data_IF_734534071845
#
_entry.id   IF_734534071845
#
_cell.length_a   1.000
_cell.length_b   1.000
_cell.length_c   1.000
_cell.angle_alpha   90.00
_cell.angle_beta   90.00
_cell.angle_gamma   90.00
#
_symmetry.space_group_name_H-M   'P 1'
#
loop_
_entity.id
_entity.type
_entity.pdbx_description
1 polymer ?
#
# COMPACT_ATOMS: atom_id res chain seq x y z
N UNK A 1 -24.61 -10.93 -7.94
CA UNK A 1 -25.66 -10.86 -9.09
C UNK A 1 -27.42 -10.98 -8.28
N UNK A 2 -27.60 -11.51 -7.18
CA UNK A 2 -28.54 -11.65 -5.92
C UNK A 2 -28.89 -9.97 -5.58
N UNK A 3 -28.12 -9.09 -4.99
CA UNK A 3 -28.35 -8.04 -4.86
C UNK A 3 -28.88 -7.26 -5.76
N UNK A 4 -28.21 -6.93 -6.94
CA UNK A 4 -29.18 -6.03 -7.87
C UNK A 4 -30.01 -6.23 -8.42
N UNK A 5 -30.91 -7.46 -8.00
CA UNK A 5 -31.99 -8.20 -7.94
C UNK A 5 -33.00 -7.11 -7.15
N UNK A 6 -32.34 -7.42 -6.07
CA UNK A 6 -33.64 -6.79 -4.76
C UNK A 6 -33.27 -5.28 -4.93
N UNK A 7 -32.83 -4.55 -5.71
CA UNK A 7 -32.78 -3.14 -5.46
C UNK A 7 -33.63 -2.72 -6.87
N UNK A 8 -34.10 -3.51 -7.65
CA UNK A 8 -35.56 -3.36 -8.53
C UNK A 8 -36.33 -3.71 -7.85
N UNK A 9 -36.90 -4.62 -7.20
CA UNK A 9 -38.66 -4.88 -6.45
C UNK A 9 -38.59 -3.81 -5.58
N UNK A 10 -37.76 -3.10 -5.10
CA UNK A 10 -38.14 -1.93 -3.73
C UNK A 10 -38.37 -0.32 -4.48
N UNK A 11 -37.74 -0.33 -6.17
CA UNK A 11 -38.52 0.21 -6.39
C UNK A 11 -39.89 0.65 -6.79
N UNK A 12 -40.72 -0.61 -7.15
CA UNK A 12 -42.24 -0.66 -7.53
C UNK A 12 -43.12 -0.10 -6.47
N UNK A 13 -43.08 0.07 -5.29
CA UNK A 13 -43.69 -0.44 -4.11
C UNK A 13 -43.93 1.31 -3.30
N UNK A 14 -43.67 2.48 -3.49
CA UNK A 14 -43.98 3.50 -2.53
C UNK A 14 -44.36 4.58 -3.36
N UNK A 15 -45.66 5.52 -2.95
CA UNK A 15 -46.51 6.64 -3.60
C UNK A 15 -45.58 7.34 -3.16
N UNK A 16 -44.95 8.12 -4.12
CA UNK A 16 -44.57 9.54 -3.84
C UNK A 16 -44.91 10.03 -5.19
N UNK A 17 -45.94 10.20 -5.66
CA UNK A 17 -46.02 11.00 -7.10
C UNK A 17 -46.34 12.30 -7.29
N UNK A 18 -46.92 13.05 -5.46
CA UNK A 18 -47.20 14.39 -5.54
C UNK A 18 -46.46 15.26 -5.53
N UNK A 19 -44.61 15.37 -5.07
CA UNK A 19 -44.36 16.39 -5.27
C UNK A 19 -43.57 16.83 -6.81
N UNK A 20 -43.42 16.00 -7.53
CA UNK A 20 -42.96 15.92 -8.62
C UNK A 20 -43.96 17.31 -9.80
N UNK A 21 -45.18 16.80 -9.65
CA UNK A 21 -46.47 17.76 -10.03
C UNK A 21 -46.32 19.11 -9.91
N UNK A 22 -45.94 19.54 -8.55
CA UNK A 22 -46.09 20.76 -8.31
C UNK A 22 -45.02 21.42 -8.64
N UNK A 23 -44.10 20.75 -8.59
CA UNK A 23 -42.66 21.54 -9.16
C UNK A 23 -42.37 21.83 -10.66
N UNK A 24 -43.16 20.65 -11.70
CA UNK A 24 -43.69 21.20 -12.79
C UNK A 24 -44.57 22.21 -13.39
N UNK A 25 -45.73 22.33 -12.08
CA UNK A 25 -46.51 23.65 -12.29
C UNK A 25 -45.68 25.38 -12.30
N UNK A 26 -45.09 24.66 -10.85
CA UNK A 26 -44.08 26.23 -10.69
C UNK A 26 -43.16 26.47 -11.79
N UNK A 27 -42.62 25.67 -12.43
CA UNK A 27 -41.42 25.87 -13.10
C UNK A 27 -42.71 26.46 -14.90
N UNK A 28 -43.72 25.60 -15.01
CA UNK A 28 -44.53 26.07 -16.53
C UNK A 28 -44.92 27.50 -15.89
N UNK A 29 -45.32 28.11 -14.89
CA UNK A 29 -46.00 29.44 -14.64
C UNK A 29 -44.63 30.17 -14.82
N UNK A 30 -43.74 30.06 -14.34
CA UNK A 30 -41.93 30.72 -14.73
C UNK A 30 -42.09 31.09 -16.44
N UNK A 31 -42.11 30.01 -16.85
CA UNK A 31 -41.92 30.13 -18.27
C UNK A 31 -42.83 30.76 -19.14
N UNK A 32 -44.32 30.80 -19.06
CA UNK A 32 -45.17 30.97 -19.70
C UNK A 32 -45.05 32.76 -19.67
N UNK A 33 -44.36 33.71 -18.36
CA UNK A 33 -44.05 34.59 -18.07
C UNK A 33 -43.42 35.81 -19.16
N UNK A 34 -42.00 34.83 -19.48
CA UNK A 34 -41.16 35.34 -20.76
C UNK A 34 -41.33 35.54 -22.31
N UNK A 35 -42.57 34.96 -22.93
CA UNK A 35 -42.31 34.88 -24.50
C UNK A 35 -43.14 35.94 -24.99
N UNK A 36 -42.77 37.18 -25.06
CA UNK A 36 -43.44 38.01 -26.65
C UNK A 36 -42.22 38.66 -27.16
N UNK A 37 -41.74 38.07 -28.67
CA UNK A 37 -40.46 38.26 -29.77
C UNK A 37 -39.72 37.60 -29.92
N UNK A 38 -39.67 36.42 -30.43
CA UNK A 38 -38.88 36.41 -32.21
C UNK A 38 -38.82 35.20 -32.58
N UNK A 39 -38.89 35.31 -33.48
CA UNK A 39 -39.53 34.49 -35.13
C UNK A 39 -38.29 34.31 -35.86
N UNK A 40 -37.31 34.05 -35.64
CA UNK A 40 -36.20 34.10 -36.33
C UNK A 40 -34.18 33.10 -35.65
N UNK A 41 -34.91 32.20 -35.09
CA UNK A 41 -34.08 31.46 -34.90
C UNK A 41 -33.65 30.03 -34.43
N UNK A 42 -34.53 29.11 -35.16
CA UNK A 42 -35.45 28.14 -34.52
C UNK A 42 -34.12 26.45 -34.92
N UNK A 43 -33.12 26.67 -35.12
CA UNK A 43 -32.33 25.56 -35.58
C UNK A 43 -31.28 25.24 -34.43
N UNK A 44 -30.88 26.61 -33.85
CA UNK A 44 -29.87 26.54 -32.63
C UNK A 44 -30.35 26.12 -31.09
N UNK A 45 -31.63 26.91 -30.86
CA UNK A 45 -32.21 26.99 -29.47
C UNK A 45 -32.78 25.51 -28.93
N UNK A 46 -33.32 24.08 -30.42
CA UNK A 46 -33.77 23.23 -29.70
C UNK A 46 -32.89 22.40 -29.24
N UNK A 47 -31.29 22.29 -29.28
CA UNK A 47 -30.44 21.54 -29.06
C UNK A 47 -30.30 21.71 -27.35
N UNK A 48 -30.11 23.10 -27.47
CA UNK A 48 -29.76 24.01 -25.86
C UNK A 48 -30.50 23.45 -25.23
N UNK A 49 -32.01 23.46 -25.45
CA UNK A 49 -33.14 23.26 -24.60
C UNK A 49 -33.34 21.81 -24.43
N UNK A 50 -32.96 20.71 -25.49
CA UNK A 50 -32.79 19.59 -24.88
C UNK A 50 -31.82 18.95 -23.84
N UNK A 51 -30.46 19.46 -24.47
CA UNK A 51 -29.63 19.04 -22.91
C UNK A 51 -30.15 19.19 -21.72
N UNK A 52 -29.88 20.44 -21.58
CA UNK A 52 -30.78 21.33 -20.22
C UNK A 52 -31.77 20.27 -19.30
N UNK A 53 -32.80 19.57 -20.32
CA UNK A 53 -33.97 18.76 -19.77
C UNK A 53 -33.04 17.51 -19.76
N UNK A 54 -32.09 16.45 -20.49
CA UNK A 54 -31.15 15.88 -20.16
C UNK A 54 -30.72 15.79 -18.91
N UNK A 55 -29.71 16.89 -18.51
CA UNK A 55 -29.06 17.37 -17.56
C UNK A 55 -29.41 17.64 -15.72
N UNK A 56 -31.05 18.18 -16.07
CA UNK A 56 -31.88 18.33 -15.23
C UNK A 56 -32.58 16.45 -14.95
N UNK A 57 -32.76 15.76 -15.51
CA UNK A 57 -33.20 14.49 -15.64
C UNK A 57 -32.27 13.75 -14.63
N UNK A 58 -31.11 13.90 -15.02
CA UNK A 58 -29.79 13.44 -14.89
C UNK A 58 -29.39 13.25 -13.94
N UNK A 59 -29.02 14.68 -13.21
CA UNK A 59 -29.02 15.53 -11.93
C UNK A 59 -30.22 15.11 -10.97
N UNK A 60 -31.14 14.90 -11.17
CA UNK A 60 -32.51 14.64 -10.32
C UNK A 60 -32.55 13.39 -9.71
N UNK A 61 -31.94 12.64 -10.53
CA UNK A 61 -32.24 10.70 -10.16
C UNK A 61 -30.78 10.22 -10.10
N UNK A 62 -29.74 10.79 -10.53
CA UNK A 62 -28.23 10.08 -10.17
C UNK A 62 -27.38 11.74 -9.91
N UNK A 63 -25.76 10.68 -9.23
CA UNK A 63 -25.09 11.91 -9.03
C UNK A 63 -23.83 11.54 -9.89
N UNK A 64 -23.00 12.25 -10.82
CA UNK A 64 -21.79 11.49 -11.51
C UNK A 64 -20.48 12.34 -11.14
N UNK A 65 -19.31 11.77 -11.17
CA UNK A 65 -18.20 12.43 -11.03
C UNK A 65 -17.16 12.04 -12.18
N UNK A 66 -16.20 12.77 -12.33
CA UNK A 66 -14.91 12.16 -13.13
C UNK A 66 -13.96 11.45 -11.71
N UNK A 67 -13.74 10.63 -11.83
CA UNK A 67 -12.68 9.66 -10.86
C UNK A 67 -11.52 9.95 -11.25
N UNK A 68 -10.10 11.04 -10.50
CA UNK A 68 -9.14 11.25 -11.24
C UNK A 68 -8.30 10.60 -11.08
N UNK A 69 -8.59 9.45 -9.63
CA UNK A 69 -7.57 8.45 -9.56
C UNK A 69 -7.91 7.10 -10.58
N UNK A 70 -8.83 6.64 -10.67
CA UNK A 70 -9.06 5.64 -11.83
C UNK A 70 -9.73 5.91 -13.00
N UNK A 71 -9.05 7.20 -13.67
CA UNK A 71 -9.62 8.01 -14.69
C UNK A 71 -10.53 7.52 -15.60
N UNK A 72 -12.00 7.68 -14.86
CA UNK A 72 -12.95 7.47 -15.66
C UNK A 72 -14.18 7.87 -14.80
N UNK A 73 -15.45 8.65 -15.49
CA UNK A 73 -16.79 9.07 -14.88
C UNK A 73 -17.10 7.72 -14.03
N UNK A 74 -17.84 7.60 -13.09
CA UNK A 74 -18.35 7.01 -12.33
C UNK A 74 -19.75 7.64 -12.04
N UNK A 75 -20.98 6.69 -11.29
CA UNK A 75 -22.20 7.84 -11.64
C UNK A 75 -22.83 6.35 -10.23
N UNK A 76 -23.56 7.17 -9.08
CA UNK A 76 -24.45 6.57 -8.75
C UNK A 76 -26.19 6.97 -8.71
N UNK A 77 -26.67 6.06 -8.20
CA UNK A 77 -28.45 6.39 -8.16
C UNK A 77 -28.39 7.21 -6.64
N UNK A 78 -28.87 8.40 -6.73
CA UNK A 78 -29.18 8.81 -5.44
C UNK A 78 -30.18 8.48 -4.23
N UNK A 79 -30.88 6.93 -4.23
CA UNK A 79 -31.46 6.37 -3.48
C UNK A 79 -30.12 4.86 -3.03
N UNK A 80 -29.40 4.78 -3.85
CA UNK A 80 -28.33 3.85 -3.87
C UNK A 80 -27.11 4.49 -3.95
N UNK A 81 -26.42 3.80 -2.59
CA UNK A 81 -25.20 4.56 -2.11
C UNK A 81 -23.79 4.09 -2.91
N UNK A 82 -23.43 3.25 -3.75
CA UNK A 82 -21.92 3.01 -4.30
C UNK A 82 -22.21 3.57 -5.45
N UNK A 83 -20.76 4.29 -6.02
CA UNK A 83 -20.69 5.17 -7.29
C UNK A 83 -19.97 3.85 -8.02
N UNK A 84 -20.88 3.40 -9.30
CA UNK A 84 -20.30 2.32 -10.31
C UNK A 84 -19.79 2.98 -11.42
N UNK A 85 -18.86 2.47 -12.30
CA UNK A 85 -18.54 2.76 -14.08
C UNK A 85 -19.26 3.13 -14.68
N UNK A 86 -19.50 4.43 -15.59
CA UNK A 86 -19.92 4.38 -16.32
C UNK A 86 -19.82 3.68 -17.74
N UNK A 87 -20.69 3.04 -18.25
CA UNK A 87 -19.86 2.05 -19.45
C UNK A 87 -21.00 2.28 -20.49
N UNK A 88 -21.18 1.22 -21.43
CA UNK A 88 -22.29 1.19 -22.37
C UNK A 88 -23.63 0.58 -22.03
N UNK A 89 -23.65 -0.25 -21.16
CA UNK A 89 -24.70 -0.73 -20.58
C UNK A 89 -25.81 0.31 -19.81
N UNK A 90 -24.77 1.19 -19.29
CA UNK A 90 -25.36 2.16 -18.46
C UNK A 90 -25.85 3.14 -19.17
N UNK A 91 -25.09 3.84 -20.02
CA UNK A 91 -25.24 4.50 -21.11
C UNK A 91 -26.49 4.25 -21.92
N UNK A 92 -26.75 3.04 -22.18
CA UNK A 92 -28.09 2.32 -23.24
C UNK A 92 -29.60 2.42 -21.79
N UNK A 93 -29.23 2.00 -20.63
CA UNK A 93 -30.32 2.17 -19.63
C UNK A 93 -30.26 3.25 -19.69
N UNK A 94 -29.67 4.53 -19.18
CA UNK A 94 -30.17 5.92 -19.23
C UNK A 94 -30.52 6.30 -20.56
N UNK A 95 -30.63 5.97 -21.73
CA UNK A 95 -30.74 6.44 -22.89
C UNK A 95 -32.53 5.90 -22.80
N UNK A 96 -32.35 4.32 -22.09
CA UNK A 96 -34.18 3.96 -22.52
C UNK A 96 -35.41 4.97 -21.44
N UNK A 97 -34.43 5.04 -20.24
CA UNK A 97 -35.11 5.71 -19.39
C UNK A 97 -35.44 6.88 -19.90
N UNK A 98 -34.92 7.93 -20.03
CA UNK A 98 -34.84 9.40 -20.77
C UNK A 98 -35.94 9.03 -22.28
N UNK A 99 -36.19 8.06 -22.75
CA UNK A 99 -36.99 8.08 -23.79
C UNK A 99 -38.92 7.47 -23.11
N UNK A 100 -38.50 6.08 -22.26
CA UNK A 100 -39.86 5.90 -21.71
C UNK A 100 -40.13 6.73 -20.72
N UNK A 101 -39.67 7.36 -20.02
CA UNK A 101 -39.83 8.54 -18.68
C UNK A 101 -40.12 9.32 -19.47
N UNK A 102 -39.38 10.61 -19.61
CA UNK A 102 -39.21 12.00 -20.12
C UNK A 102 -39.64 12.24 -21.82
N UNK A 103 -40.08 11.17 -22.80
CA UNK A 103 -40.09 11.02 -23.77
C UNK A 103 -39.20 11.81 -24.61
N UNK A 104 -37.90 11.79 -24.09
CA UNK A 104 -36.75 12.40 -24.59
C UNK A 104 -35.92 11.50 -25.22
N UNK A 105 -35.81 11.47 -26.65
CA UNK A 105 -34.83 10.58 -27.21
C UNK A 105 -33.67 11.22 -27.74
N UNK A 106 -32.62 10.67 -27.23
CA UNK A 106 -31.09 11.24 -27.19
C UNK A 106 -30.16 10.50 -27.55
N UNK A 107 -29.06 10.47 -28.28
CA UNK A 107 -27.58 9.29 -28.88
C UNK A 107 -27.15 9.36 -28.07
N UNK A 108 -26.68 7.64 -27.61
CA UNK A 108 -25.37 7.17 -26.58
C UNK A 108 -24.48 8.27 -26.65
N UNK A 109 -24.07 8.57 -28.08
CA UNK A 109 -22.95 9.73 -28.12
C UNK A 109 -22.88 11.26 -27.27
N UNK A 110 -24.18 11.63 -27.95
CA UNK A 110 -24.98 13.08 -26.60
C UNK A 110 -24.54 12.84 -25.15
N UNK A 111 -25.10 11.46 -24.92
CA UNK A 111 -25.16 11.17 -23.60
C UNK A 111 -23.34 10.92 -22.95
N UNK A 112 -22.62 10.61 -23.76
CA UNK A 112 -20.81 10.30 -23.49
C UNK A 112 -20.57 11.88 -23.19
N UNK A 113 -21.20 12.76 -24.52
CA UNK A 113 -20.76 14.14 -24.66
C UNK A 113 -20.76 14.79 -23.44
N UNK A 114 -22.36 14.26 -22.86
CA UNK A 114 -22.56 15.55 -21.68
C UNK A 114 -21.63 14.78 -20.66
N UNK A 115 -21.81 13.57 -20.02
CA UNK A 115 -21.33 12.79 -19.11
C UNK A 115 -19.72 12.80 -18.58
N UNK A 116 -19.05 13.01 -19.48
CA UNK A 116 -17.87 12.82 -20.17
C UNK A 116 -17.07 14.53 -20.25
N UNK A 117 -17.95 15.00 -19.36
CA UNK A 117 -17.84 16.67 -19.80
C UNK A 117 -17.80 17.14 -18.05
N UNK A 118 -18.11 18.89 -17.98
CA UNK A 118 -17.63 19.43 -16.66
C UNK A 118 -18.87 19.56 -16.09
N UNK A 119 -20.06 18.33 -16.73
CA UNK A 119 -21.29 18.04 -15.94
C UNK A 119 -20.84 17.15 -14.45
N UNK A 120 -20.04 16.39 -14.70
CA UNK A 120 -19.55 15.31 -14.02
C UNK A 120 -18.17 16.08 -13.09
N UNK A 121 -18.07 16.47 -12.33
CA UNK A 121 -17.18 17.27 -10.76
C UNK A 121 -15.88 16.36 -11.53
N UNK A 122 -14.36 16.95 -11.26
CA UNK A 122 -13.31 15.97 -11.17
C UNK A 122 -13.10 15.48 -9.56
N UNK A 123 -12.98 14.42 -9.12
CA UNK A 123 -12.86 13.81 -7.78
C UNK A 123 -11.89 13.07 -7.63
N UNK A 124 -11.30 13.46 -6.37
CA UNK A 124 -10.36 12.22 -5.92
C UNK A 124 -10.92 11.67 -4.90
N UNK A 125 -11.56 10.09 -4.79
CA UNK A 125 -12.25 9.32 -4.40
C UNK A 125 -11.41 9.35 -2.82
N UNK A 126 -10.08 9.03 -2.74
CA UNK A 126 -9.07 9.06 -1.64
C UNK A 126 -9.02 10.25 -0.76
N UNK A 127 -8.33 11.37 -1.44
CA UNK A 127 -8.59 12.41 -1.05
C UNK A 127 -10.30 13.04 -0.43
N UNK A 128 -11.01 12.64 -0.77
CA UNK A 128 -12.36 13.24 -0.77
C UNK A 128 -12.53 12.07 0.78
N UNK A 129 -12.88 11.32 1.26
CA UNK A 129 -12.62 10.02 1.95
C UNK A 129 -11.68 10.23 3.23
N UNK A 130 -10.97 11.29 2.98
CA UNK A 130 -10.19 11.63 4.36
C UNK A 130 -10.53 12.60 4.49
N UNK A 131 -10.94 13.94 3.64
CA UNK A 131 -11.30 15.38 3.87
C UNK A 131 -12.81 15.11 4.86
N UNK A 132 -13.50 14.24 4.38
CA UNK A 132 -14.62 13.68 4.65
C UNK A 132 -14.66 13.38 6.51
N UNK A 133 -13.71 12.22 7.10
CA UNK A 133 -13.54 12.03 8.32
C UNK A 133 -13.58 13.05 9.26
N UNK A 134 -14.49 12.62 10.57
CA UNK A 134 -14.43 13.77 11.56
C UNK A 134 -13.06 13.89 12.22
N UNK A 135 -12.78 15.56 12.55
CA UNK A 135 -11.75 16.13 12.97
C UNK A 135 -12.07 15.96 14.33
N UNK A 136 -11.18 15.21 15.07
CA UNK A 136 -10.53 14.72 16.39
C UNK A 136 -10.09 15.53 17.36
N UNK A 137 -10.42 16.66 18.15
CA UNK A 137 -9.63 17.39 19.17
C UNK A 137 -8.72 16.19 19.84
N UNK A 138 -7.26 16.51 19.56
CA UNK A 138 -6.48 16.10 20.45
C UNK A 138 -5.90 16.73 21.44
N UNK A 139 -6.07 17.68 22.03
CA UNK A 139 -5.42 18.92 22.85
C UNK A 139 -4.32 19.51 22.65
N UNK A 140 -4.13 20.99 22.39
CA UNK A 140 -2.93 21.99 22.15
C UNK A 140 -1.99 21.50 23.21
N UNK A 141 -1.55 20.43 23.71
CA UNK A 141 -0.37 20.40 24.32
C UNK A 141 0.88 21.19 23.45
N UNK A 142 1.25 22.10 23.57
CA UNK A 142 1.86 22.72 22.59
C UNK A 142 3.28 22.83 23.18
N UNK A 143 3.73 21.71 23.59
CA UNK A 143 5.17 21.30 24.02
C UNK A 143 5.95 20.41 23.53
N UNK A 144 6.10 19.88 22.04
CA UNK A 144 6.33 19.69 21.29
C UNK A 144 7.64 20.20 20.69
N UNK A 145 8.57 20.80 21.38
CA UNK A 145 10.15 20.95 21.52
C UNK A 145 11.20 20.28 20.86
N UNK A 146 11.26 19.61 20.07
CA UNK A 146 12.42 19.40 19.69
C UNK A 146 12.14 17.52 18.89
N UNK A 147 12.29 16.87 17.69
CA UNK A 147 12.13 15.20 17.64
C UNK A 147 13.17 14.55 18.64
N UNK A 148 13.36 14.99 20.04
CA UNK A 148 13.19 13.89 20.53
C UNK A 148 12.49 12.64 20.84
N UNK A 149 12.71 11.87 21.09
CA UNK A 149 12.00 10.40 21.54
C UNK A 149 10.08 10.53 21.07
N UNK A 150 9.88 9.64 19.97
CA UNK A 150 8.14 9.41 19.58
C UNK A 150 7.85 8.10 20.59
N UNK A 151 7.43 8.88 21.35
CA UNK A 151 6.09 8.86 22.03
C UNK A 151 4.77 9.07 22.09
N UNK A 152 4.11 8.40 21.65
CA UNK A 152 2.51 8.93 21.26
C UNK A 152 2.25 9.39 22.57
N UNK A 153 2.21 10.89 23.08
CA UNK A 153 2.05 11.78 24.14
C UNK A 153 0.76 11.29 25.00
N UNK A 154 0.72 10.61 25.83
CA UNK A 154 -0.53 10.38 26.91
C UNK A 154 -1.43 10.93 27.31
N UNK A 155 -1.16 12.11 26.72
CA UNK A 155 -2.01 13.19 26.91
C UNK A 155 -3.07 13.10 26.04
N UNK A 156 -3.50 12.62 24.40
CA UNK A 156 -3.95 12.22 23.48
C UNK A 156 -4.69 10.98 23.99
N UNK A 157 -6.18 11.46 23.83
CA UNK A 157 -7.30 10.31 24.27
C UNK A 157 -7.37 9.56 22.94
N UNK A 158 -6.45 8.82 22.19
CA UNK A 158 -6.29 8.23 21.37
C UNK A 158 -6.86 6.47 21.40
N UNK A 159 -7.73 5.93 20.72
CA UNK A 159 -8.39 4.81 21.40
C UNK A 159 -7.94 3.50 20.32
N UNK A 160 -8.50 4.13 19.20
CA UNK A 160 -8.87 3.56 17.70
C UNK A 160 -7.50 2.75 17.46
N UNK A 161 -6.28 3.34 17.27
CA UNK A 161 -5.05 3.19 17.02
C UNK A 161 -4.40 2.08 17.92
N UNK A 162 -4.43 2.42 19.62
CA UNK A 162 -3.91 1.80 20.25
C UNK A 162 -4.83 0.49 20.31
N UNK A 163 -5.92 0.42 19.73
CA UNK A 163 -6.60 -0.78 20.47
C UNK A 163 -6.21 -1.83 18.63
N UNK A 164 -6.62 -1.25 17.89
CA UNK A 164 -6.02 -1.83 16.65
C UNK A 164 -4.75 -2.77 16.90
N UNK A 165 -3.45 -1.84 17.43
CA UNK A 165 -2.67 -2.16 17.39
C UNK A 165 -2.04 -3.37 18.56
N UNK A 166 -2.75 -3.69 19.57
CA UNK A 166 -3.31 -4.50 20.57
C UNK A 166 -3.95 -5.88 20.02
N UNK A 167 -4.43 -5.95 18.83
CA UNK A 167 -5.17 -7.03 18.40
C UNK A 167 -4.07 -7.68 17.89
N UNK A 168 -2.73 -7.17 17.43
CA UNK A 168 -1.61 -7.88 16.77
C UNK A 168 -0.66 -8.48 17.94
N UNK A 169 -0.16 -9.41 18.64
CA UNK A 169 0.79 -9.54 19.73
C UNK A 169 2.38 -9.86 18.55
N UNK A 170 3.24 -8.95 18.77
CA UNK A 170 4.56 -9.20 18.25
C UNK A 170 5.40 -9.29 18.92
N UNK A 171 6.69 -9.98 18.19
CA UNK A 171 7.93 -10.33 19.29
C UNK A 171 8.64 -9.41 19.86
N UNK A 172 8.12 -8.24 19.15
CA UNK A 172 8.47 -6.29 19.82
C UNK A 172 7.32 -5.91 19.78
N UNK A 173 6.78 -5.81 20.79
CA UNK A 173 5.66 -4.99 21.27
C UNK A 173 6.01 -3.60 21.28
N UNK A 174 7.15 -2.85 21.85
CA UNK A 174 7.35 -1.73 22.00
C UNK A 174 7.23 -1.28 20.34
N UNK A 175 7.88 -1.48 19.88
CA UNK A 175 8.13 -1.03 18.72
C UNK A 175 7.21 -0.99 17.73
N UNK A 176 6.45 -2.30 17.98
CA UNK A 176 4.87 -2.30 16.92
C UNK A 176 4.15 -1.53 17.36
N UNK A 177 4.41 -1.18 18.54
CA UNK A 177 3.22 0.10 19.30
C UNK A 177 3.87 1.55 19.23
N UNK A 178 4.68 1.83 19.00
CA UNK A 178 6.05 3.07 17.99
C UNK A 178 5.41 3.59 16.50
N UNK A 179 5.68 2.45 15.79
CA UNK A 179 5.49 1.82 14.34
C UNK A 179 4.69 2.24 13.61
N UNK A 180 3.38 1.64 14.18
CA UNK A 180 2.21 1.40 13.70
C UNK A 180 1.33 3.03 13.41
N UNK A 181 1.69 3.68 14.38
CA UNK A 181 0.91 4.85 14.43
C UNK A 181 1.79 5.59 13.64
N UNK A 182 2.72 5.84 13.36
CA UNK A 182 3.89 6.21 12.15
C UNK A 182 3.52 6.19 11.16
N UNK A 183 3.62 4.70 10.80
CA UNK A 183 3.03 4.14 9.37
C UNK A 183 1.68 4.50 8.84
N UNK A 184 0.32 4.75 10.06
CA UNK A 184 -0.63 5.14 9.63
C UNK A 184 -0.88 6.27 9.24
N UNK A 185 -0.08 7.56 10.47
CA UNK A 185 -0.29 8.31 10.05
C UNK A 185 0.68 8.56 8.45
N UNK A 186 1.40 8.28 8.02
CA UNK A 186 2.29 8.35 6.86
C UNK A 186 1.02 7.99 5.67
N UNK A 187 0.56 6.79 5.67
CA UNK A 187 -0.84 6.34 4.79
C UNK A 187 -1.30 7.87 4.59
N UNK A 188 -1.76 8.96 5.82
CA UNK A 188 -3.20 9.70 5.29
C UNK A 188 -2.13 10.95 5.30
N UNK A 189 -0.59 11.00 5.38
CA UNK A 189 0.30 12.04 4.69
C UNK A 189 0.33 12.00 3.14
N UNK A 190 0.66 9.98 2.63
CA UNK A 190 0.65 10.29 1.59
C UNK A 190 0.04 10.28 0.56
N UNK A 191 -1.87 10.00 1.09
CA UNK A 191 -2.63 10.36 0.19
C UNK A 191 -3.18 11.51 0.37
N UNK A 192 -2.99 12.35 0.34
CA UNK A 192 -3.37 13.86 1.07
C UNK A 192 -2.01 14.62 0.24
N UNK A 193 -0.88 14.21 -0.18
CA UNK A 193 0.12 14.92 -1.22
C UNK A 193 0.05 14.41 -2.63
N UNK A 194 -0.03 14.65 -3.83
CA UNK A 194 -0.37 14.81 -4.95
C UNK A 194 1.37 15.08 -5.60
N UNK A 195 2.26 15.38 -5.09
CA UNK A 195 3.68 15.69 -5.57
C UNK A 195 4.81 14.90 -5.06
N UNK A 196 4.43 14.39 -3.73
CA UNK A 196 6.12 14.31 -3.28
C UNK A 196 5.22 12.46 -2.47
N UNK A 197 5.81 11.49 -2.89
CA UNK A 197 5.41 10.33 -1.85
C UNK A 197 6.21 10.41 -0.15
N UNK A 198 5.00 10.20 0.49
CA UNK A 198 5.16 10.59 2.25
C UNK A 198 5.18 9.31 2.97
N UNK A 199 4.88 8.52 2.40
CA UNK A 199 5.27 6.90 2.94
C UNK A 199 6.08 5.92 2.57
N UNK A 200 7.40 6.37 3.19
CA UNK A 200 8.66 5.54 2.31
C UNK A 200 8.97 4.13 3.22
N UNK A 201 7.96 3.46 3.62
CA UNK A 201 8.14 2.45 4.27
C UNK A 201 6.75 1.64 4.08
N UNK A 202 7.27 0.06 3.83
CA UNK A 202 6.65 -1.18 3.67
C UNK A 202 5.92 -2.01 4.77
N UNK A 203 4.84 -2.01 5.08
CA UNK A 203 5.21 -2.38 6.63
C UNK A 203 4.81 -4.02 6.35
N UNK A 204 5.60 -5.16 6.79
CA UNK A 204 5.66 -6.58 7.06
C UNK A 204 5.78 -7.65 8.02
N UNK A 205 4.57 -8.32 7.92
CA UNK A 205 4.04 -8.93 9.23
C UNK A 205 5.01 -10.69 8.31
N UNK A 206 5.85 -11.13 9.51
CA UNK A 206 6.78 -12.52 9.13
C UNK A 206 5.55 -13.47 10.37
N UNK A 207 6.44 -14.37 9.73
CA UNK A 207 6.01 -15.84 10.67
C UNK A 207 4.90 -16.61 10.16
N UNK A 208 4.34 -17.45 10.73
CA UNK A 208 4.12 -18.88 10.87
C UNK A 208 2.59 -18.77 9.64
N UNK A 209 2.48 -19.94 8.60
CA UNK A 209 1.09 -19.91 7.70
C UNK A 209 0.15 -19.72 8.96
N UNK A 210 -1.09 -19.31 8.29
CA UNK A 210 -2.40 -19.36 8.89
C UNK A 210 -2.66 -18.16 10.16
N UNK A 211 -1.84 -17.92 10.30
CA UNK A 211 -1.71 -16.52 11.40
C UNK A 211 -2.44 -14.98 11.33
N UNK A 212 -3.68 -15.05 9.84
CA UNK A 212 -3.93 -14.17 9.29
C UNK A 212 -3.46 -13.00 8.79
N UNK A 213 -1.87 -13.00 9.00
CA UNK A 213 -1.43 -11.84 8.78
C UNK A 213 -2.18 -11.21 7.46
N UNK A 214 -2.32 -11.45 6.02
CA UNK A 214 -2.58 -10.85 4.68
C UNK A 214 -4.12 -10.58 5.39
N UNK A 215 -4.81 -11.12 5.92
CA UNK A 215 -6.25 -10.69 6.42
C UNK A 215 -6.19 -8.98 7.08
N UNK A 216 -5.26 -9.33 7.91
CA UNK A 216 -5.22 -8.34 9.06
C UNK A 216 -4.52 -6.79 8.25
N UNK A 217 -3.47 -7.27 7.20
CA UNK A 217 -2.64 -5.96 6.39
C UNK A 217 -3.95 -5.40 5.17
N UNK A 218 -5.05 -6.20 4.80
CA UNK A 218 -5.96 -6.16 3.77
C UNK A 218 -7.26 -5.10 4.99
N UNK A 219 -7.39 -5.61 6.18
CA UNK A 219 -8.35 -4.79 6.74
C UNK A 219 -7.40 -2.67 7.15
N UNK A 220 -6.29 -3.12 7.06
CA UNK A 220 -5.93 -1.58 7.13
C UNK A 220 -6.55 -0.74 5.86
N UNK A 221 -6.91 -1.54 4.42
CA UNK A 221 -8.04 -0.35 3.58
C UNK A 221 -9.38 -0.11 3.96
N UNK A 222 -9.93 0.95 4.29
CA UNK A 222 -11.01 1.32 4.82
C UNK A 222 -12.15 0.82 3.80
N UNK A 223 -13.20 0.50 4.24
CA UNK A 223 -14.42 -0.30 3.40
C UNK A 223 -15.11 0.26 2.43
N UNK A 224 -14.79 1.63 2.70
CA UNK A 224 -15.19 2.50 1.45
C UNK A 224 -14.12 2.99 0.70
N UNK A 225 -13.19 2.52 0.71
CA UNK A 225 -11.90 2.62 -0.48
C UNK A 225 -11.37 0.77 -1.02
N UNK A 226 -12.12 0.01 -0.53
CA UNK A 226 -11.98 -0.65 -0.49
C UNK A 226 -11.66 -1.36 -2.68
N UNK A 227 -12.22 -0.45 -3.69
CA UNK A 227 -11.85 -0.72 -4.96
C UNK A 227 -10.24 0.44 -5.42
N UNK A 228 -10.03 0.76 -3.76
CA UNK A 228 -8.79 1.28 -4.11
C UNK A 228 -7.54 0.44 -3.35
N UNK A 229 -7.83 -0.70 -3.51
CA UNK A 229 -6.62 -1.99 -2.84
C UNK A 229 -6.05 -3.26 -3.57
N UNK A 230 -4.94 -3.51 -4.00
CA UNK A 230 -4.24 -4.56 -4.45
C UNK A 230 -3.81 -5.65 -3.38
N UNK A 231 -4.05 -6.66 -3.39
CA UNK A 231 -3.47 -7.71 -2.55
C UNK A 231 -2.80 -8.93 -3.60
N UNK A 232 -1.71 -8.91 -3.69
CA UNK A 232 -1.29 -10.14 -4.74
C UNK A 232 0.40 -10.02 -5.15
N UNK A 233 0.91 -10.62 -6.04
CA UNK A 233 2.08 -10.20 -6.54
C UNK A 233 2.14 -8.88 -7.40
N UNK A 234 3.23 -8.58 -7.33
CA UNK A 234 3.96 -7.36 -7.99
C UNK A 234 5.06 -7.37 -8.41
N UNK A 235 5.43 -6.91 -9.80
CA UNK A 235 6.43 -7.43 -11.03
C UNK A 235 7.20 -5.74 -10.91
N UNK A 236 7.84 -5.31 -10.59
CA UNK A 236 8.43 -4.25 -9.68
C UNK A 236 9.04 -3.34 -11.62
N UNK A 237 9.68 -4.53 -12.41
CA UNK A 237 9.87 -4.21 -14.04
C UNK A 237 8.72 -4.50 -15.01
N UNK A 238 7.19 -4.49 -14.63
CA UNK A 238 6.02 -4.26 -15.19
C UNK A 238 5.51 -3.05 -15.10
N UNK A 239 4.61 -2.77 -16.27
CA UNK A 239 3.89 -1.18 -16.23
C UNK A 239 2.58 -1.40 -15.50
N UNK A 240 2.72 -2.58 -14.82
CA UNK A 240 0.78 -2.74 -14.24
C UNK A 240 1.31 -2.30 -12.70
N UNK A 241 2.45 -2.73 -12.23
CA UNK A 241 3.16 -2.20 -11.20
C UNK A 241 2.79 -0.97 -10.86
N UNK A 242 2.90 -0.29 -11.80
CA UNK A 242 2.94 1.59 -12.03
C UNK A 242 1.60 1.62 -11.57
N UNK A 243 0.75 1.11 -12.18
CA UNK A 243 -0.86 1.35 -12.73
C UNK A 243 -1.08 1.19 -10.98
N UNK A 244 -0.75 0.18 -10.40
CA UNK A 244 -1.08 -0.04 -8.92
C UNK A 244 -0.71 0.44 -7.74
N UNK A 245 0.59 1.66 -8.16
CA UNK A 245 0.89 3.03 -7.52
C UNK A 245 0.03 3.81 -7.71
N UNK A 246 -0.46 3.80 -8.45
CA UNK A 246 -0.62 5.48 -8.86
C UNK A 246 -2.34 5.38 -8.36
N UNK A 247 -3.36 4.30 -8.20
CA UNK A 247 -4.45 3.94 -8.26
C UNK A 247 -4.84 3.70 -7.04
N UNK A 248 -4.23 2.66 -6.36
CA UNK A 248 -4.62 1.96 -4.96
C UNK A 248 -4.15 3.06 -3.66
N UNK A 249 -4.60 2.88 -2.74
CA UNK A 249 -4.57 3.29 -1.26
C UNK A 249 -3.12 2.30 -0.59
N UNK A 250 -3.50 0.89 -0.71
CA UNK A 250 -2.68 0.15 0.20
C UNK A 250 -2.38 -0.92 -1.09
N UNK A 251 -1.42 -1.29 -1.18
CA UNK A 251 -0.78 -2.54 -2.05
C UNK A 251 -0.15 -3.06 -0.87
N UNK A 252 -0.62 -4.67 -0.91
CA UNK A 252 -0.27 -5.79 -0.07
C UNK A 252 0.55 -6.90 -0.58
N UNK A 253 1.32 -6.72 -1.24
CA UNK A 253 2.72 -8.05 -1.71
C UNK A 253 2.69 -9.30 -0.57
N UNK A 254 1.52 -9.88 -1.20
CA UNK A 254 1.46 -11.30 -0.60
C UNK A 254 2.68 -12.62 -0.53
N UNK A 255 3.01 -12.79 -0.14
CA UNK A 255 4.12 -14.38 0.46
C UNK A 255 5.09 -14.03 -0.90
N UNK A 256 5.44 -12.77 -1.30
CA UNK A 256 6.07 -12.33 -2.61
C UNK A 256 7.94 -12.53 -2.20
N UNK A 257 8.19 -12.14 -1.58
CA UNK A 257 9.15 -11.11 -1.09
C UNK A 257 10.48 -12.15 -0.52
N UNK A 258 10.10 -13.28 -0.83
CA UNK A 258 10.63 -14.46 -0.21
C UNK A 258 11.37 -15.08 -1.82
N UNK A 259 10.98 -14.79 -2.81
CA UNK A 259 10.71 -15.42 -3.78
C UNK A 259 11.58 -13.94 -5.24
N UNK A 260 11.78 -13.25 -4.27
CA UNK A 260 12.85 -11.94 -5.10
C UNK A 260 13.75 -11.98 -5.01
N UNK A 261 14.54 -11.91 -6.37
CA UNK A 261 15.74 -11.70 -5.93
C UNK A 261 16.55 -10.21 -5.73
N UNK A 262 17.99 -10.02 -5.12
CA UNK A 262 18.19 -8.69 -5.24
C UNK A 262 17.91 -7.77 -6.24
N UNK A 263 18.05 -7.65 -7.59
CA UNK A 263 18.01 -6.92 -8.44
C UNK A 263 16.50 -6.16 -8.39
N UNK A 264 15.38 -7.07 -8.38
CA UNK A 264 13.96 -7.04 -7.77
C UNK A 264 13.46 -6.11 -6.40
N UNK A 265 14.42 -6.59 -5.86
CA UNK A 265 14.63 -6.54 -4.23
C UNK A 265 14.77 -4.82 -4.24
N UNK A 266 15.69 -4.09 -5.15
CA UNK A 266 16.01 -2.69 -5.27
C UNK A 266 14.85 -2.04 -5.81
N UNK A 267 14.58 -2.90 -6.92
CA UNK A 267 14.10 -2.31 -7.64
C UNK A 267 12.43 -2.02 -6.78
N UNK A 268 12.05 -2.70 -6.11
CA UNK A 268 10.79 -2.54 -5.30
C UNK A 268 10.85 -1.42 -4.08
N UNK A 269 12.51 -1.40 -3.76
CA UNK A 269 12.68 -0.04 -2.66
C UNK A 269 12.85 1.13 -3.51
N UNK A 270 12.97 1.16 -5.07
CA UNK A 270 13.07 2.35 -5.74
C UNK A 270 11.24 2.89 -6.13
N UNK A 271 10.38 1.77 -5.96
CA UNK A 271 9.11 2.08 -6.18
C UNK A 271 8.28 2.42 -4.85
N UNK A 272 8.43 1.83 -3.91
CA UNK A 272 8.23 2.27 -2.48
C UNK A 272 8.23 3.98 -2.26
N UNK A 273 9.64 4.56 -2.42
CA UNK A 273 10.30 5.96 -2.31
C UNK A 273 10.19 6.45 -3.39
N UNK A 274 9.29 6.50 -4.85
CA UNK A 274 9.26 7.10 -6.24
C UNK A 274 8.32 8.13 -5.62
N UNK A 275 8.58 9.52 -5.84
CA UNK A 275 7.77 10.65 -5.75
C UNK A 275 6.41 10.47 -6.76
N UNK A 276 6.72 9.96 -7.67
CA UNK A 276 5.51 9.82 -8.93
C UNK A 276 6.19 8.83 -10.13
N UNK A 277 4.81 8.40 -10.67
CA UNK A 277 4.80 7.23 -11.65
C UNK A 277 4.07 7.67 -12.63
N UNK A 278 4.90 7.00 -13.56
CA UNK A 278 4.41 7.17 -15.12
C UNK A 278 4.35 6.65 -15.96
N UNK A 279 2.76 6.04 -16.22
CA UNK A 279 2.46 5.63 -17.03
C UNK A 279 1.15 5.55 -18.15
N UNK A 280 0.58 5.31 -18.71
CA UNK A 280 -0.16 5.61 -20.12
C UNK A 280 -1.48 4.29 -19.39
N UNK A 281 -2.54 5.00 -19.72
CA UNK A 281 -3.94 4.37 -19.29
C UNK A 281 -4.45 3.55 -20.64
N UNK A 282 -4.61 2.86 -20.77
CA UNK A 282 -5.11 1.72 -21.47
C UNK A 282 -6.15 2.95 -22.83
N UNK A 283 -5.96 3.15 -24.10
CA UNK A 283 -6.34 3.72 -25.16
C UNK A 283 -5.63 5.52 -25.32
N UNK A 284 -4.92 5.53 -24.18
CA UNK A 284 -4.46 6.90 -24.32
C UNK A 284 -3.42 6.91 -25.15
N UNK A 285 -3.26 8.02 -25.67
CA UNK A 285 -2.09 8.33 -26.67
C UNK A 285 -0.73 8.87 -26.32
N UNK A 286 -1.03 9.53 -24.60
CA UNK A 286 0.25 9.86 -24.13
C UNK A 286 0.69 8.81 -22.91
N UNK A 287 1.67 8.69 -22.56
CA UNK A 287 2.38 8.68 -21.37
C UNK A 287 2.23 9.62 -20.08
N UNK A 288 1.38 10.20 -18.79
CA UNK A 288 0.83 10.82 -17.80
C UNK A 288 1.88 10.64 -16.40
N UNK A 289 1.81 11.45 -16.01
CA UNK A 289 2.34 11.54 -14.68
C UNK A 289 1.54 11.44 -13.49
N UNK A 290 1.21 10.59 -12.51
CA UNK A 290 0.09 10.41 -11.63
C UNK A 290 1.04 10.36 -10.22
N UNK A 291 0.43 10.93 -9.37
CA UNK A 291 0.62 10.79 -8.14
C UNK A 291 1.25 9.43 -7.44
N UNK A 292 2.49 9.23 -6.52
CA UNK A 292 2.54 7.98 -6.03
C UNK A 292 1.60 8.00 -4.60
N UNK A 293 0.04 7.12 -4.73
CA UNK A 293 -1.00 7.11 -3.90
C UNK A 293 -0.44 5.65 -2.87
N UNK A 294 0.39 4.78 -3.33
CA UNK A 294 0.28 3.27 -2.76
C UNK A 294 1.09 3.60 -1.27
N UNK A 295 0.29 3.21 -0.43
CA UNK A 295 1.54 2.78 1.19
C UNK A 295 1.66 0.86 0.78
N UNK A 296 2.81 0.68 0.79
CA UNK A 296 2.60 -0.56 0.85
C UNK A 296 2.14 -1.70 2.25
N UNK A 297 2.32 -2.93 1.95
CA UNK A 297 2.55 -3.55 2.94
C UNK A 297 2.61 -5.17 2.04
N UNK A 298 3.25 -5.84 3.26
CA UNK A 298 3.19 -7.57 2.66
C UNK A 298 3.40 -8.43 4.02
N UNK A 299 2.89 -9.56 3.58
CA UNK A 299 2.73 -11.09 4.48
C UNK A 299 4.11 -12.08 3.97
N UNK A 300 4.74 -12.60 5.01
CA UNK A 300 5.59 -13.38 4.31
C UNK A 300 5.52 -14.49 5.63
N UNK A 301 6.11 -15.64 4.87
CA UNK A 301 5.74 -16.53 5.56
C UNK A 301 7.38 -17.49 6.33
N UNK A 302 7.65 -17.41 7.51
CA UNK A 302 8.94 -17.22 8.27
C UNK A 302 9.62 -15.72 8.15
N UNK A 303 10.88 -16.00 8.64
CA UNK A 303 11.91 -14.76 8.60
C UNK A 303 12.65 -14.40 7.76
N UNK A 304 13.16 -15.24 6.70
CA UNK A 304 14.06 -15.20 5.58
C UNK A 304 13.73 -14.19 4.70
N UNK A 305 13.69 -13.62 4.10
CA UNK A 305 13.13 -12.77 2.97
C UNK A 305 14.23 -11.46 2.86
N UNK A 306 15.10 -11.18 3.30
CA UNK A 306 15.87 -9.74 3.06
C UNK A 306 16.88 -10.06 2.64
N UNK A 307 17.34 -10.31 1.30
CA UNK A 307 18.42 -10.37 0.25
C UNK A 307 19.72 -9.31 0.06
N UNK A 308 19.06 -8.34 0.39
CA UNK A 308 20.47 -7.12 0.44
C UNK A 308 19.81 -5.83 1.67
N UNK A 309 21.44 -6.36 2.62
CA UNK A 309 21.03 -5.50 3.57
C UNK A 309 20.74 -3.91 3.28
N UNK A 310 21.59 -3.62 2.16
CA UNK A 310 21.49 -1.67 1.70
C UNK A 310 20.11 -1.46 1.34
N UNK A 311 19.48 -0.22 2.60
CA UNK A 311 18.35 0.37 2.27
C UNK A 311 16.73 -0.61 2.91
N UNK A 312 17.58 -1.44 3.41
CA UNK A 312 16.55 -1.99 4.44
C UNK A 312 15.45 -1.04 5.56
N UNK A 313 15.87 0.31 6.00
CA UNK A 313 15.36 1.46 6.21
C UNK A 313 13.75 1.23 5.57
N UNK A 314 13.16 0.71 4.55
CA UNK A 314 12.29 1.14 3.58
C UNK A 314 11.42 -0.07 4.40
N UNK A 315 11.81 -1.06 4.94
CA UNK A 315 10.83 -2.39 5.22
C UNK A 315 10.99 -2.28 6.89
N UNK A 316 9.74 -2.43 7.51
CA UNK A 316 9.26 -2.69 8.81
C UNK A 316 8.68 -3.58 8.79
N UNK A 317 9.41 -4.80 9.17
CA UNK A 317 9.32 -6.19 9.61
C UNK A 317 9.10 -6.48 11.13
N UNK A 318 7.69 -7.05 11.16
CA UNK A 318 7.46 -7.69 12.61
C UNK A 318 7.37 -8.99 12.81
N UNK A 319 7.65 -9.67 12.95
CA UNK A 319 7.37 -11.04 13.13
C UNK A 319 6.16 -11.31 14.51
N UNK A 320 5.14 -11.88 13.47
CA UNK A 320 3.70 -12.00 14.36
C UNK A 320 3.80 -13.38 15.20
N UNK A 321 3.60 -13.08 16.62
CA UNK A 321 3.15 -14.56 17.57
C UNK A 321 1.72 -15.12 17.41
N UNK A 322 0.37 -13.73 17.15
CA UNK A 322 -1.27 -14.05 16.97
C UNK A 322 -1.78 -12.67 16.56
N UNK A 323 -2.74 -13.10 15.68
CA UNK A 323 -3.55 -12.10 15.39
C UNK A 323 -4.96 -12.22 16.29
N UNK A 324 -5.75 -11.26 16.90
CA UNK A 324 -7.04 -11.29 17.27
C UNK A 324 -7.86 -10.99 15.78
N UNK A 325 -8.10 -11.52 15.09
CA UNK A 325 -8.51 -10.71 13.92
C UNK A 325 -10.03 -10.45 13.72
N UNK A 326 -10.71 -11.35 14.71
CA UNK A 326 -12.19 -11.11 14.69
C UNK A 326 -12.68 -9.75 15.69
N UNK A 327 -11.48 -9.40 16.74
CA UNK A 327 -11.63 -8.26 17.25
C UNK A 327 -11.05 -6.99 16.54
N UNK A 328 -10.10 -7.35 15.47
CA UNK A 328 -9.73 -6.31 14.44
C UNK A 328 -10.47 -6.09 13.64
N UNK A 329 -11.28 -7.21 12.78
CA UNK A 329 -12.32 -6.63 12.44
C UNK A 329 -13.88 -5.69 12.46
N UNK A 330 -13.74 -6.09 14.18
CA UNK A 330 -14.58 -5.33 14.44
C UNK A 330 -14.18 -3.26 15.36
N UNK A 331 -13.38 -3.18 14.72
CA UNK A 331 -12.46 -1.86 14.75
C UNK A 331 -12.72 -1.01 13.52
N UNK A 332 -13.82 -0.15 13.93
CA UNK A 332 -13.53 0.97 12.54
C UNK A 332 -12.55 1.75 12.33
N UNK A 333 -12.16 1.80 10.99
CA UNK A 333 -11.00 2.03 10.26
C UNK A 333 -11.36 3.55 10.14
N UNK A 334 -12.46 3.84 9.79
CA UNK A 334 -13.02 5.42 9.53
C UNK A 334 -12.27 6.10 11.10
N UNK A 335 -12.45 5.34 12.63
CA UNK A 335 -12.00 5.82 13.49
C UNK A 335 -10.66 5.89 13.61
N UNK A 336 -9.52 5.12 12.77
CA UNK A 336 -8.21 5.00 13.23
C UNK A 336 -7.81 6.05 11.78
N UNK A 337 -8.39 5.92 11.06
CA UNK A 337 -7.64 7.29 10.14
C UNK A 337 -8.26 8.55 10.56
N UNK A 338 -9.16 8.70 11.16
CA UNK A 338 -9.77 9.96 11.61
C UNK A 338 -8.91 10.29 13.20
N UNK A 339 -7.95 9.43 13.57
CA UNK A 339 -6.96 9.31 14.76
C UNK A 339 -5.75 9.59 14.32
N UNK A 340 -5.05 9.18 13.05
CA UNK A 340 -3.99 9.26 12.15
C UNK A 340 -4.16 10.44 11.49
N UNK A 341 -5.12 11.18 11.19
CA UNK A 341 -5.53 12.93 10.38
C UNK A 341 -5.51 13.56 11.22
N UNK A 342 -5.66 13.63 12.77
CA UNK A 342 -5.47 14.43 13.66
C UNK A 342 -4.10 14.62 14.14
N UNK A 343 -3.61 13.08 14.47
CA UNK A 343 -1.91 13.50 14.35
C UNK A 343 -1.21 14.13 13.90
N UNK A 344 -1.99 13.76 12.08
CA UNK A 344 -0.74 14.36 11.31
C UNK A 344 -1.08 16.16 11.18
N UNK A 345 -1.92 16.45 11.76
CA UNK A 345 -2.61 17.94 11.99
C UNK A 345 -1.44 18.20 13.35
N UNK A 346 -1.27 17.70 14.05
CA UNK A 346 -0.75 18.16 15.27
C UNK A 346 0.60 18.62 15.21
N UNK A 347 1.25 17.95 13.71
CA UNK A 347 2.55 17.81 13.96
C UNK A 347 3.48 16.37 14.08
N UNK A 348 2.40 15.29 14.23
CA UNK A 348 2.96 14.17 15.09
C UNK A 348 4.52 14.01 13.94
N UNK A 349 5.41 13.16 14.43
CA UNK A 349 6.90 12.81 13.87
C UNK A 349 6.55 11.71 13.30
N UNK A 350 5.62 11.16 11.98
CA UNK A 350 5.59 9.84 10.88
C UNK A 350 6.64 9.85 10.56
N UNK A 351 8.05 10.47 9.95
CA UNK A 351 9.36 9.67 9.59
C UNK A 351 10.39 9.43 10.33
N UNK A 352 10.93 8.62 10.06
CA UNK A 352 12.00 7.87 10.98
C UNK A 352 13.32 8.70 11.24
N UNK A 353 13.74 8.98 11.94
CA UNK A 353 14.83 9.63 12.47
C UNK A 353 16.39 9.05 11.94
N UNK A 354 17.71 9.74 12.36
CA UNK A 354 18.43 8.83 11.97
C UNK A 354 19.15 7.55 13.35
N UNK A 355 18.27 7.74 14.12
CA UNK A 355 19.08 6.90 15.74
C UNK A 355 17.78 5.95 15.27
N UNK A 356 16.27 5.98 14.69
CA UNK A 356 15.60 5.04 14.42
C UNK A 356 15.30 4.29 12.90
N UNK A 357 16.40 5.00 12.09
CA UNK A 357 16.72 4.31 11.21
C UNK A 357 18.15 3.37 11.21
N UNK A 358 19.35 3.57 12.15
CA UNK A 358 20.24 2.68 12.32
C UNK A 358 19.73 1.55 13.57
N UNK A 359 18.53 2.13 14.06
CA UNK A 359 18.32 0.50 14.69
C UNK A 359 17.50 -0.17 13.84
N UNK A 360 16.54 0.47 13.10
CA UNK A 360 15.75 -0.32 12.20
C UNK A 360 16.66 -1.51 10.95
N UNK A 361 18.02 -0.67 10.32
CA UNK A 361 19.13 -1.18 9.97
C UNK A 361 19.76 -2.91 10.79
N UNK A 362 19.84 -2.83 12.16
CA UNK A 362 20.43 -4.39 13.10
C UNK A 362 19.10 -4.95 13.29
N UNK A 363 17.53 -4.33 13.16
CA UNK A 363 16.47 -5.50 13.69
C UNK A 363 16.96 -6.06 11.71
N UNK A 364 16.75 -5.55 10.94
CA UNK A 364 16.72 -6.25 9.51
C UNK A 364 17.67 -7.00 9.61
N UNK A 365 18.98 -7.17 10.08
CA UNK A 365 19.75 -8.18 10.66
C UNK A 365 19.12 -9.69 10.78
N UNK A 366 18.16 -9.50 11.43
CA UNK A 366 17.25 -10.72 12.03
C UNK A 366 16.67 -11.32 10.75
N UNK A 367 16.15 -10.42 9.82
CA UNK A 367 15.53 -11.16 8.37
C UNK A 367 16.25 -11.48 7.38
N UNK A 368 17.73 -11.53 7.55
CA UNK A 368 18.26 -11.55 6.30
C UNK A 368 18.36 -12.91 6.00
N UNK A 369 18.31 -13.77 4.81
CA UNK A 369 18.76 -14.61 4.46
C UNK A 369 19.95 -15.11 4.57
N UNK A 370 20.18 -16.54 5.09
CA UNK A 370 21.52 -17.07 5.83
C UNK A 370 21.96 -17.34 4.02
N UNK A 371 23.33 -17.33 4.19
CA UNK A 371 24.03 -17.56 3.13
C UNK A 371 24.40 -18.62 2.81
N UNK A 372 24.77 -19.51 1.72
CA UNK A 372 25.44 -20.76 1.97
C UNK A 372 26.74 -21.14 3.07
N UNK A 373 27.43 -20.03 2.64
CA UNK A 373 28.91 -19.48 3.36
C UNK A 373 28.86 -19.01 4.70
N UNK A 374 27.44 -18.38 5.25
CA UNK A 374 27.24 -18.41 6.80
C UNK A 374 27.14 -19.50 7.69
N UNK A 375 26.63 -20.27 7.28
CA UNK A 375 25.67 -21.46 6.98
C UNK A 375 26.77 -22.63 7.79
N UNK A 376 27.49 -22.64 6.52
CA UNK A 376 28.68 -23.27 6.87
C UNK A 376 29.91 -23.38 7.23
N UNK A 377 30.45 -21.86 7.25
CA UNK A 377 31.17 -21.32 8.58
C UNK A 377 30.58 -21.51 9.88
N UNK A 378 29.37 -21.39 10.39
CA UNK A 378 29.05 -21.31 11.61
C UNK A 378 29.29 -22.88 12.46
N UNK A 379 28.43 -24.03 11.13
CA UNK A 379 28.20 -25.37 11.62
C UNK A 379 30.22 -25.73 11.18
N UNK A 380 31.25 -25.33 10.63
CA UNK A 380 32.20 -26.00 10.53
C UNK A 380 33.65 -25.03 11.37
N UNK A 381 33.27 -23.70 11.86
CA UNK A 381 34.13 -23.39 12.25
C UNK A 381 33.59 -22.14 13.68
N UNK A 382 34.28 -22.02 14.36
CA UNK A 382 34.54 -21.28 15.97
C UNK A 382 35.35 -20.34 16.15
N UNK A 383 35.05 -19.22 16.60
CA UNK A 383 36.20 -18.36 17.28
C UNK A 383 36.61 -19.14 18.37
N UNK A 384 38.66 -18.70 17.68
CA UNK A 384 39.51 -19.17 19.06
C UNK A 384 38.74 -18.63 20.45
N UNK A 385 38.94 -18.72 21.27
CA UNK A 385 39.21 -17.85 22.56
C UNK A 385 40.91 -17.81 22.67
N UNK A 386 41.50 -16.83 23.55
CA UNK A 386 43.11 -16.31 23.78
C UNK A 386 44.10 -17.66 23.66
N UNK A 387 43.75 -18.55 25.05
CA UNK A 387 44.64 -19.66 25.31
C UNK A 387 44.20 -20.65 24.50
N UNK A 388 43.44 -20.88 23.29
CA UNK A 388 43.33 -21.94 22.55
C UNK A 388 44.40 -21.96 20.91
N UNK A 389 44.47 -23.08 20.63
CA UNK A 389 45.26 -23.88 19.21
C UNK A 389 43.83 -23.23 18.34
N UNK A 390 44.73 -22.51 17.32
CA UNK A 390 44.18 -21.65 16.40
C UNK A 390 44.73 -22.30 15.02
N UNK A 391 44.00 -21.61 13.89
CA UNK A 391 44.91 -21.83 12.61
C UNK A 391 44.64 -20.13 12.22
N UNK A 392 45.45 -19.83 10.91
CA UNK A 392 45.24 -18.90 10.36
C UNK A 392 44.99 -19.02 8.64
N UNK A 393 43.69 -18.76 8.62
CA UNK A 393 43.62 -19.28 7.22
C UNK A 393 42.83 -18.10 6.09
N UNK A 394 43.14 -18.17 4.93
CA UNK A 394 43.14 -17.21 3.97
C UNK A 394 41.22 -17.55 3.41
N UNK A 395 40.52 -16.46 2.61
CA UNK A 395 39.12 -17.01 2.49
C UNK A 395 39.03 -17.75 1.69
N UNK A 396 40.36 -18.08 0.58
CA UNK A 396 40.49 -19.32 -0.29
C UNK A 396 40.18 -20.60 0.40
N UNK A 397 41.09 -20.95 1.37
CA UNK A 397 41.46 -21.79 2.27
C UNK A 397 40.17 -22.30 2.93
N UNK A 398 39.40 -21.21 3.26
CA UNK A 398 38.04 -21.40 3.88
C UNK A 398 37.18 -22.18 3.30
N UNK A 399 36.97 -21.47 1.77
CA UNK A 399 36.35 -21.81 1.13
C UNK A 399 36.60 -22.69 0.54
N UNK A 400 37.82 -23.90 0.26
CA UNK A 400 38.39 -24.96 -0.37
C UNK A 400 38.21 -26.02 0.81
N UNK A 401 38.08 -25.83 1.98
CA UNK A 401 37.88 -26.58 3.23
C UNK A 401 36.29 -27.27 2.88
N UNK A 402 35.44 -25.95 3.07
CA UNK A 402 34.30 -26.10 3.00
C UNK A 402 32.99 -26.50 1.80
N UNK A 403 33.98 -26.18 0.68
CA UNK A 403 33.78 -26.95 -0.57
C UNK A 403 33.50 -28.21 -0.28
N UNK A 404 34.08 -29.38 0.33
CA UNK A 404 33.77 -30.31 0.58
C UNK A 404 32.65 -30.96 1.19
N UNK A 405 31.79 -29.63 1.60
CA UNK A 405 30.59 -29.85 2.14
C UNK A 405 29.45 -29.34 1.67
N UNK A 406 30.04 -28.68 0.16
CA UNK A 406 28.28 -28.53 -0.53
C UNK A 406 28.82 -28.73 -1.89
N UNK A 407 27.38 -29.01 -2.79
CA UNK A 407 27.80 -28.60 -4.41
C UNK A 407 27.78 -27.37 -4.65
N UNK A 408 27.07 -26.11 -4.06
CA UNK A 408 27.23 -25.10 -4.34
C UNK A 408 28.36 -24.25 -4.27
N UNK A 409 28.35 -23.59 -5.59
CA UNK A 409 29.61 -22.74 -5.37
C UNK A 409 29.55 -21.51 -4.31
N UNK A 410 30.32 -21.37 -3.74
CA UNK A 410 30.89 -20.66 -2.33
C UNK A 410 31.56 -19.54 -3.28
N UNK A 411 31.24 -18.03 -2.78
CA UNK A 411 31.56 -16.92 -3.34
C UNK A 411 32.49 -16.45 -1.97
N UNK A 412 34.00 -16.16 -2.33
CA UNK A 412 34.71 -14.93 -1.61
C UNK A 412 33.79 -13.84 -0.90
N UNK A 413 33.49 -13.02 -1.71
CA UNK A 413 32.96 -11.71 -1.15
C UNK A 413 32.24 -12.21 0.05
N UNK A 414 30.82 -13.22 -0.16
CA UNK A 414 30.09 -13.56 0.89
C UNK A 414 30.54 -14.60 1.86
N UNK A 415 31.81 -14.79 2.09
CA UNK A 415 32.96 -15.64 2.97
C UNK A 415 33.08 -14.26 3.49
N UNK A 416 33.86 -13.07 2.77
CA UNK A 416 34.15 -12.36 3.51
C UNK A 416 33.27 -11.30 4.12
N UNK A 417 31.93 -11.15 3.77
CA UNK A 417 30.61 -10.41 4.50
C UNK A 417 30.62 -11.90 6.03
N UNK A 418 30.28 -12.64 6.06
CA UNK A 418 30.17 -13.84 6.89
C UNK A 418 31.43 -13.95 7.44
N UNK A 419 32.23 -14.22 7.51
CA UNK A 419 33.45 -13.73 8.71
C UNK A 419 33.56 -12.76 9.40
N UNK A 420 33.33 -11.14 8.88
CA UNK A 420 32.67 -10.15 9.22
C UNK A 420 31.61 -9.96 9.88
N UNK A 421 30.56 -10.52 9.56
CA UNK A 421 29.07 -10.59 10.33
C UNK A 421 29.15 -11.66 11.68
N UNK A 422 30.00 -13.02 11.33
CA UNK A 422 29.91 -13.48 12.57
C UNK A 422 31.49 -13.27 13.51
N UNK A 423 32.23 -11.59 13.19
CA UNK A 423 32.88 -11.16 13.99
C UNK A 423 34.70 -11.86 14.27
N UNK A 424 34.81 -12.40 12.92
CA UNK A 424 36.17 -12.98 13.40
C UNK A 424 36.81 -11.50 12.66
N UNK A 425 38.26 -11.84 13.45
CA UNK A 425 39.31 -10.99 13.06
C UNK A 425 39.53 -10.82 11.72
N UNK A 426 40.26 -10.05 10.96
CA UNK A 426 41.02 -9.62 9.69
C UNK A 426 42.16 -9.42 10.39
N UNK A 427 43.11 -10.53 9.76
CA UNK A 427 44.47 -9.60 9.94
C UNK A 427 45.29 -9.75 9.11
N UNK A 428 46.36 -9.28 8.47
CA UNK A 428 47.54 -9.13 7.90
C UNK A 428 48.62 -9.87 8.26
N UNK A 429 49.35 -10.73 7.67
CA UNK A 429 50.65 -11.46 7.86
C UNK A 429 51.32 -11.33 6.50
N UNK A 430 52.25 -11.60 6.57
CA UNK A 430 52.97 -11.75 5.24
C UNK A 430 53.92 -13.36 5.47
N UNK A 431 53.42 -14.05 4.44
CA UNK A 431 54.19 -15.36 4.22
C UNK A 431 56.25 -15.35 3.33
N UNK A 432 57.00 -15.50 4.19
CA UNK A 432 58.20 -15.62 3.15
C UNK A 432 58.57 -14.55 2.88
N UNK A 433 58.44 -13.33 3.34
CA UNK A 433 59.29 -11.76 2.19
C UNK A 433 58.23 -11.82 1.45
N UNK A 434 57.03 -12.30 1.20
CA UNK A 434 56.01 -12.32 0.11
C UNK A 434 54.67 -10.40 0.39
N UNK A 435 54.32 -10.69 -1.09
CA UNK A 435 53.13 -9.85 -0.07
C UNK A 435 52.10 -9.53 1.01
N UNK A 436 51.99 -8.66 1.67
CA UNK A 436 50.58 -9.18 2.65
C UNK A 436 49.54 -9.43 1.94
N UNK A 437 48.76 -10.89 3.11
CA UNK A 437 48.09 -11.54 2.38
C UNK A 437 47.39 -11.66 4.04
N UNK A 438 45.98 -11.01 3.79
CA UNK A 438 44.67 -11.22 4.65
C UNK A 438 44.13 -12.64 5.20
N UNK A 439 44.29 -12.71 6.52
CA UNK A 439 44.20 -14.15 7.11
C UNK A 439 43.14 -13.88 8.48
N UNK A 440 42.37 -14.69 9.04
CA UNK A 440 41.52 -15.52 10.32
C UNK A 440 41.91 -16.27 11.23
N UNK A 441 41.66 -15.69 12.10
CA UNK A 441 41.90 -16.63 13.50
C UNK A 441 40.61 -17.44 13.49
N UNK A 442 40.92 -18.74 13.35
CA UNK A 442 39.75 -20.07 13.19
C UNK A 442 40.11 -21.33 13.61
N UNK A 443 39.12 -21.71 14.31
CA UNK A 443 39.31 -23.05 15.05
C UNK A 443 38.10 -23.46 14.47
N UNK A 444 38.62 -25.05 13.91
CA UNK A 444 37.53 -25.87 13.04
C UNK A 444 36.83 -26.96 14.24
N UNK A 445 35.45 -27.15 13.93
CA UNK A 445 34.88 -28.07 15.04
C UNK A 445 35.32 -29.49 14.32
N UNK A 446 35.59 -30.43 15.49
CA UNK A 446 35.98 -31.59 14.82
C UNK A 446 35.12 -32.47 15.83
N UNK A 447 34.54 -33.78 15.26
CA UNK A 447 33.96 -33.61 13.80
C UNK A 447 33.37 -32.91 13.43
N UNK A 448 33.37 -32.86 12.15
CA UNK A 448 32.41 -31.89 11.31
C UNK A 448 31.01 -32.21 11.40
N UNK A 449 30.10 -31.79 12.32
CA UNK A 449 28.53 -32.18 12.10
C UNK A 449 27.77 -33.00 10.73
N UNK A 450 28.53 -31.94 10.01
CA UNK A 450 28.02 -32.51 7.93
C UNK A 450 28.52 -34.02 7.59
N UNK A 451 29.30 -34.98 8.11
CA UNK A 451 30.32 -35.86 8.45
C UNK A 451 28.89 -37.21 8.69
N UNK A 452 28.02 -37.11 9.65
CA UNK A 452 27.68 -37.78 10.67
C UNK A 452 26.48 -38.65 9.67
N UNK A 453 25.16 -37.38 8.70
CA UNK A 453 24.43 -37.72 7.83
C UNK A 453 24.59 -38.69 6.85
N UNK A 454 26.02 -39.25 6.41
CA UNK A 454 26.29 -39.67 5.33
C UNK A 454 26.48 -41.25 5.68
N UNK A 455 26.37 -41.55 7.06
CA UNK A 455 27.29 -42.98 7.74
C UNK A 455 26.06 -43.90 8.11
N UNK A 456 24.66 -43.69 8.20
CA UNK A 456 23.10 -43.99 8.56
C UNK A 456 22.22 -43.95 7.52
N UNK A 457 22.90 -44.27 6.20
CA UNK A 457 22.64 -45.37 5.16
C UNK A 457 23.20 -45.76 4.28
N UNK A 458 23.48 -47.11 4.51
CA UNK A 458 24.08 -48.04 4.42
C UNK A 458 24.02 -49.18 4.92
#
# INVERSE_FOLDING_TARGET
>A
MQEASECLEVTRSHPNFTLGNQFKEIMKREADAGNINDRRNHNRRGSSSKNAEIETYLSMHYEFRYNTVLDRTEYRNRSCGHFAKVGRYEINTLRRELDCEESISTSSENLYSIIESSFSPRVNPIQQYFKGLPLIDIGDDSSCGGCNGSIVPSSFSLKAIPDLASCVVVRNSPKWLLYLPKWLVAVVANAMDDRECRNHTCLILTGEQGKFKTTFLDLLCPPALHGYSYTGKIYPQEKDTLTYIGQNLIVNIDDQLKALNKRDENELKNLITCPMVKYRMPYDKYVEEHPHLASFVASVNGNDFLTDPTGSRRFLPFEILSIDINRAKAISMDSVYAEAKALLKSGFCYWFDDDEIAELYRESEDFQVQTAEMELLLRCFEKPTEDENYLLMTITEILTYLGIYTHQPLLAKRMGEALKKAGYIKMSKRRNGGNPIYVYKIRKILPCPLIQTCSSQM
#
